data_IF_742857759727
#
_entry.id   IF_742857759727
#
_cell.length_a   1.000
_cell.length_b   1.000
_cell.length_c   1.000
_cell.angle_alpha   90.00
_cell.angle_beta   90.00
_cell.angle_gamma   90.00
#
_symmetry.space_group_name_H-M   'P 1'
#
loop_
_entity.id
_entity.type
_entity.pdbx_description
1 polymer ?
#
# COMPACT_ATOMS: atom_id res chain seq x y z
N UNK A 1 2.63 17.12 47.14
CA UNK A 1 2.61 16.10 46.92
C UNK A 1 2.32 15.38 45.24
N UNK A 2 2.93 14.65 45.00
CA UNK A 2 3.62 14.12 43.87
C UNK A 2 2.25 13.28 43.03
N UNK A 3 1.78 13.92 41.80
CA UNK A 3 1.10 13.25 40.96
C UNK A 3 1.46 12.16 40.18
N UNK A 4 1.31 10.91 41.04
CA UNK A 4 1.30 9.57 40.07
C UNK A 4 0.78 9.64 39.02
N UNK A 5 1.75 9.48 37.91
CA UNK A 5 1.84 9.19 36.39
C UNK A 5 1.41 7.90 36.41
N UNK A 6 -0.16 7.60 35.99
CA UNK A 6 -0.71 6.33 35.96
C UNK A 6 -0.56 6.03 34.54
N UNK A 7 1.09 5.75 33.97
CA UNK A 7 0.89 5.37 32.61
C UNK A 7 -0.23 4.18 32.13
N UNK A 8 -0.97 4.41 31.52
CA UNK A 8 -1.98 3.65 31.22
C UNK A 8 -1.53 3.26 29.60
N UNK A 9 -0.80 2.24 29.53
CA UNK A 9 -0.19 0.92 29.18
C UNK A 9 -1.21 1.19 27.42
N UNK A 10 -2.53 1.90 27.62
CA UNK A 10 -2.82 1.79 26.36
C UNK A 10 -2.32 3.19 25.25
N UNK A 11 -1.31 3.81 25.92
CA UNK A 11 -0.42 4.43 25.08
C UNK A 11 0.94 3.93 24.52
N UNK A 12 0.95 3.03 25.46
CA UNK A 12 2.69 2.71 24.82
C UNK A 12 3.37 1.97 24.01
N UNK A 13 2.19 0.92 22.79
CA UNK A 13 2.60 1.29 21.92
C UNK A 13 2.33 1.82 20.60
N UNK A 14 2.99 2.99 20.25
CA UNK A 14 2.53 4.25 18.70
C UNK A 14 2.87 3.49 17.74
N UNK A 15 3.31 2.53 17.55
CA UNK A 15 3.91 2.00 16.20
C UNK A 15 3.14 1.31 15.16
N UNK A 16 1.72 1.03 15.93
CA UNK A 16 0.48 0.43 14.87
C UNK A 16 -0.62 1.66 14.59
N UNK A 17 -0.64 2.68 15.27
CA UNK A 17 -1.80 3.73 15.27
C UNK A 17 -1.97 4.69 14.75
N UNK A 18 -1.23 4.83 13.80
CA UNK A 18 -0.99 5.87 12.70
C UNK A 18 -2.39 6.85 12.26
N UNK A 19 -3.38 6.75 12.26
CA UNK A 19 -4.30 7.11 11.38
C UNK A 19 -5.72 7.47 12.40
N UNK A 20 -6.12 6.38 13.48
CA UNK A 20 -6.95 6.41 14.06
C UNK A 20 -7.06 7.99 15.56
N UNK A 21 -5.82 7.78 15.75
CA UNK A 21 -5.56 9.09 16.61
C UNK A 21 -6.09 10.80 16.46
N UNK A 22 -5.83 10.71 15.19
CA UNK A 22 -5.93 12.30 14.27
C UNK A 22 -7.25 12.85 14.23
N UNK A 23 -8.28 11.33 14.26
CA UNK A 23 -9.99 11.34 14.19
C UNK A 23 -10.24 11.94 15.64
N UNK A 24 -9.91 10.96 16.96
CA UNK A 24 -10.27 10.94 17.83
C UNK A 24 -9.60 12.03 18.82
N UNK A 25 -8.69 12.87 18.45
CA UNK A 25 -8.75 14.43 18.60
C UNK A 25 -9.71 15.68 17.92
N UNK A 26 -9.59 15.05 16.93
CA UNK A 26 -11.21 16.29 16.31
C UNK A 26 -12.44 15.56 17.24
N UNK A 27 -12.76 14.28 17.21
CA UNK A 27 -14.07 13.85 18.00
C UNK A 27 -13.73 14.75 19.46
N UNK A 28 -12.44 14.56 20.28
CA UNK A 28 -12.67 15.02 21.51
C UNK A 28 -12.66 16.62 21.52
N UNK A 29 -11.75 17.27 20.78
CA UNK A 29 -12.34 18.73 20.30
C UNK A 29 -13.51 19.49 19.90
N UNK A 30 -14.83 18.72 18.93
CA UNK A 30 -15.73 18.59 19.09
C UNK A 30 -16.47 18.93 20.08
N UNK A 31 -16.27 18.13 21.42
CA UNK A 31 -16.72 17.91 22.88
C UNK A 31 -16.56 19.06 23.33
N UNK A 32 -15.15 19.75 23.35
CA UNK A 32 -14.38 20.88 24.36
C UNK A 32 -15.63 21.90 23.57
N UNK A 33 -15.33 22.22 22.12
CA UNK A 33 -16.05 23.44 21.42
C UNK A 33 -17.82 23.49 21.52
N UNK A 34 -18.56 21.92 21.41
CA UNK A 34 -20.18 22.11 22.04
C UNK A 34 -20.09 22.48 23.83
N UNK A 35 -19.76 21.32 24.26
CA UNK A 35 -19.80 22.20 25.89
C UNK A 35 -19.20 23.79 26.20
N UNK A 36 -18.26 24.13 25.76
CA UNK A 36 -17.73 25.80 26.01
C UNK A 36 -18.99 26.75 25.33
N UNK A 37 -19.72 26.32 23.91
CA UNK A 37 -20.73 27.06 23.06
C UNK A 37 -21.47 26.57 24.14
N UNK A 38 -22.06 25.64 24.62
CA UNK A 38 -23.38 25.48 25.10
C UNK A 38 -23.43 26.36 26.74
N UNK A 39 -21.90 26.62 27.29
CA UNK A 39 -21.94 27.25 28.34
C UNK A 39 -21.61 29.08 28.12
N UNK A 40 -21.69 28.99 26.95
CA UNK A 40 -21.43 30.38 26.77
C UNK A 40 -22.97 30.78 26.43
N UNK A 41 -24.00 30.29 25.60
CA UNK A 41 -25.53 30.25 25.76
C UNK A 41 -26.12 30.32 27.15
N UNK A 42 -25.54 29.92 28.33
CA UNK A 42 -26.06 30.16 29.27
C UNK A 42 -26.16 29.16 30.28
N UNK A 43 -26.32 27.38 29.41
CA UNK A 43 -26.67 26.59 29.87
C UNK A 43 -25.75 25.93 30.86
N UNK A 44 -26.37 25.19 32.00
CA UNK A 44 -25.40 25.14 33.34
C UNK A 44 -25.29 23.69 33.20
N UNK A 45 -24.35 23.14 33.84
CA UNK A 45 -23.69 22.04 33.32
C UNK A 45 -24.54 20.88 33.50
N UNK A 46 -25.45 20.79 34.24
CA UNK A 46 -26.63 19.61 34.51
C UNK A 46 -27.45 19.57 33.44
N UNK A 47 -27.46 20.58 32.46
CA UNK A 47 -28.55 20.78 31.07
C UNK A 47 -27.75 20.10 29.90
N UNK A 48 -26.39 20.14 30.02
CA UNK A 48 -25.34 20.02 28.41
C UNK A 48 -25.27 18.37 28.95
N UNK A 49 -26.04 17.83 28.57
CA UNK A 49 -26.54 16.30 27.96
C UNK A 49 -27.24 15.89 27.22
N UNK A 50 -27.14 14.27 27.29
CA UNK A 50 -28.05 13.94 25.77
C UNK A 50 -28.34 14.88 24.60
N UNK A 51 -29.53 14.73 24.67
CA UNK A 51 -30.53 15.54 23.09
C UNK A 51 -30.16 16.93 23.01
N UNK A 52 -29.67 17.90 23.94
CA UNK A 52 -28.99 18.98 23.97
C UNK A 52 -27.34 19.35 23.40
N UNK A 53 -26.28 18.79 23.96
CA UNK A 53 -25.13 18.20 23.70
C UNK A 53 -24.88 17.67 22.30
N UNK A 54 -25.96 16.09 21.93
CA UNK A 54 -26.24 15.41 20.71
C UNK A 54 -26.00 17.12 19.39
N UNK A 55 -27.21 17.57 19.64
CA UNK A 55 -27.99 18.87 19.01
C UNK A 55 -26.53 19.56 18.13
N UNK A 56 -25.61 20.06 19.47
CA UNK A 56 -25.39 20.85 19.39
C UNK A 56 -23.58 20.69 18.75
N UNK A 57 -23.23 19.21 18.57
CA UNK A 57 -22.24 18.54 18.24
C UNK A 57 -22.32 17.95 16.97
N UNK A 58 -23.47 18.04 16.15
CA UNK A 58 -24.15 17.57 15.26
C UNK A 58 -24.40 18.88 14.35
N UNK A 59 -24.25 20.46 15.30
CA UNK A 59 -23.49 21.27 14.11
C UNK A 59 -22.26 21.85 14.39
N UNK A 60 -21.72 21.35 14.63
CA UNK A 60 -20.02 22.21 14.95
C UNK A 60 -19.43 21.55 13.40
N UNK A 61 -18.76 22.77 13.42
CA UNK A 61 -17.98 23.05 11.64
C UNK A 61 -16.60 23.78 12.25
N UNK A 62 -15.58 23.36 12.12
CA UNK A 62 -14.38 24.01 12.30
C UNK A 62 -13.45 23.03 11.54
N UNK A 63 -11.41 24.58 11.06
CA UNK A 63 -10.91 22.95 10.71
C UNK A 63 -10.09 22.59 11.71
N UNK A 64 -9.96 21.03 12.06
CA UNK A 64 -9.36 20.27 12.34
C UNK A 64 -8.35 19.91 11.89
N UNK A 65 -7.46 18.65 12.43
CA UNK A 65 -5.89 18.43 12.64
C UNK A 65 -6.01 17.46 11.06
N UNK A 66 -7.37 16.98 10.94
CA UNK A 66 -7.63 15.73 9.92
C UNK A 66 -8.40 16.75 8.60
N UNK A 67 -8.50 17.99 8.81
CA UNK A 67 -9.16 18.70 7.54
C UNK A 67 -10.78 19.12 8.66
N UNK A 68 -11.08 19.88 7.43
CA UNK A 68 -12.71 20.05 7.80
C UNK A 68 -13.40 19.08 8.49
N UNK A 69 -13.93 19.75 9.73
CA UNK A 69 -14.95 18.68 10.79
C UNK A 69 -16.42 19.46 10.54
N UNK A 70 -17.61 18.37 10.18
CA UNK A 70 -18.57 18.85 10.06
C UNK A 70 -19.47 17.39 9.60
N UNK A 71 -20.64 17.51 9.83
CA UNK A 71 -21.50 16.45 9.90
C UNK A 71 -22.75 16.24 9.13
N UNK A 72 -23.35 15.40 8.77
CA UNK A 72 -24.42 15.14 8.14
C UNK A 72 -25.24 15.01 8.97
N UNK A 73 -27.24 14.58 8.28
CA UNK A 73 -28.03 14.64 9.09
C UNK A 73 -28.14 13.73 10.17
N UNK A 74 -27.91 12.21 10.19
CA UNK A 74 -27.50 11.23 10.15
C UNK A 74 -26.53 11.53 11.27
N UNK A 75 -25.73 12.25 11.25
CA UNK A 75 -24.11 12.70 12.30
C UNK A 75 -23.06 11.73 12.02
N UNK A 76 -22.85 11.61 10.99
CA UNK A 76 -21.69 11.08 10.68
C UNK A 76 -20.48 12.18 9.84
N UNK A 77 -19.43 11.89 10.17
CA UNK A 77 -18.85 12.76 9.88
C UNK A 77 -18.24 12.80 8.19
N UNK A 78 -18.67 14.16 7.96
CA UNK A 78 -17.84 14.68 6.35
C UNK A 78 -16.59 14.77 6.13
N UNK A 79 -16.05 13.53 6.12
CA UNK A 79 -14.52 13.55 5.95
C UNK A 79 -14.18 13.75 4.56
N UNK A 80 -13.32 13.76 4.31
CA UNK A 80 -12.09 13.55 3.06
C UNK A 80 -11.97 12.20 3.05
N UNK A 81 -11.88 11.70 1.73
CA UNK A 81 -11.15 10.15 1.25
C UNK A 81 -10.09 10.18 0.47
N UNK A 82 -8.83 9.58 0.95
CA UNK A 82 -7.74 9.42 0.21
C UNK A 82 -7.24 8.18 -0.69
N UNK A 83 -7.59 8.65 -2.07
CA UNK A 83 -7.43 7.21 -2.86
C UNK A 83 -5.93 7.21 -2.90
N UNK A 84 -5.36 5.79 -2.50
CA UNK A 84 -4.20 5.65 -2.32
C UNK A 84 -3.37 4.63 -3.24
N UNK A 85 -2.66 4.55 -4.18
CA UNK A 85 -2.09 3.31 -4.94
C UNK A 85 -0.73 2.48 -4.28
N UNK A 86 -0.81 1.38 -3.98
CA UNK A 86 0.32 0.59 -3.38
C UNK A 86 1.59 0.56 -4.93
N UNK A 87 2.85 1.33 -4.85
CA UNK A 87 3.42 0.82 -5.57
C UNK A 87 4.70 0.72 -5.46
N UNK A 88 5.57 0.01 -5.98
CA UNK A 88 6.51 -1.02 -5.46
C UNK A 88 7.97 -0.08 -5.94
N UNK A 89 8.58 0.53 -5.20
CA UNK A 89 9.96 0.68 -4.93
C UNK A 89 11.28 -0.07 -4.63
N UNK A 90 12.07 -0.09 -5.64
CA UNK A 90 13.15 -1.34 -5.44
C UNK A 90 12.16 -2.35 -4.30
N UNK A 91 13.15 -2.53 -3.68
CA UNK A 91 12.82 -3.61 -2.39
C UNK A 91 12.18 -3.11 -1.52
N UNK A 92 11.16 -2.34 -1.39
CA UNK A 92 9.54 -2.14 -0.99
C UNK A 92 8.44 -1.57 -1.29
N UNK A 93 7.56 -1.45 -0.57
CA UNK A 93 6.36 -0.96 -1.02
C UNK A 93 6.10 0.85 -0.68
N UNK A 94 5.85 1.58 -1.11
CA UNK A 94 5.46 3.22 -0.65
C UNK A 94 3.82 2.97 -0.69
N UNK A 95 2.80 3.85 -0.18
CA UNK A 95 1.78 4.30 -0.80
C UNK A 95 1.90 5.37 -1.58
N UNK A 96 1.07 5.87 -2.95
CA UNK A 96 1.38 7.29 -3.41
C UNK A 96 -0.33 7.76 -3.65
N UNK A 97 -0.49 9.13 -3.66
CA UNK A 97 -1.86 9.30 -3.61
C UNK A 97 -2.30 9.49 -4.62
N UNK A 98 -3.30 8.97 -5.01
CA UNK A 98 -3.66 9.23 -6.34
C UNK A 98 -4.55 10.24 -6.66
N UNK A 99 -5.55 10.00 -5.62
CA UNK A 99 -6.81 10.97 -5.68
C UNK A 99 -7.05 11.50 -4.45
N UNK A 100 -7.60 12.73 -4.22
CA UNK A 100 -8.25 13.08 -2.85
C UNK A 100 -9.31 13.78 -3.22
N UNK A 101 -10.60 12.90 -2.66
CA UNK A 101 -11.99 13.55 -2.39
C UNK A 101 -12.13 13.99 -1.59
N UNK A 102 -12.38 15.44 -2.07
CA UNK A 102 -12.57 16.43 -1.15
C UNK A 102 -14.32 17.31 -1.49
N UNK A 103 -15.16 17.37 -0.30
CA UNK A 103 -16.10 17.88 -0.41
C UNK A 103 -17.10 17.24 -1.49
N UNK A 104 -16.82 16.03 -2.38
CA UNK A 104 -17.87 15.41 -3.49
C UNK A 104 -16.91 15.70 -4.67
N UNK A 105 -15.94 16.35 -4.49
CA UNK A 105 -15.03 16.42 -5.73
C UNK A 105 -14.01 15.40 -6.11
N UNK A 106 -13.64 15.03 -6.67
CA UNK A 106 -12.20 13.80 -7.60
C UNK A 106 -11.48 14.72 -7.66
N UNK A 107 -10.36 15.17 -7.21
CA UNK A 107 -9.00 15.64 -7.60
C UNK A 107 -8.02 14.61 -7.36
N UNK A 108 -7.71 14.39 -9.07
CA UNK A 108 -6.47 13.76 -9.10
C UNK A 108 -4.95 14.80 -8.96
N UNK A 109 -4.23 13.78 -8.05
CA UNK A 109 -3.31 15.06 -7.85
C UNK A 109 -2.64 14.23 -8.92
N UNK A 110 -1.52 15.43 -9.08
CA UNK A 110 -0.47 14.91 -10.74
C UNK A 110 0.83 13.90 -9.87
N UNK A 111 0.79 12.90 -10.17
CA UNK A 111 1.89 11.85 -9.68
C UNK A 111 1.73 10.90 -11.00
N UNK A 112 3.24 9.96 -11.02
CA UNK A 112 3.33 9.03 -11.74
C UNK A 112 2.14 8.29 -12.20
N UNK A 113 1.70 7.64 -13.08
CA UNK A 113 0.84 6.68 -13.28
C UNK A 113 0.64 5.48 -12.23
N UNK A 114 -0.70 5.24 -12.11
CA UNK A 114 -1.37 3.91 -10.74
C UNK A 114 -0.06 2.81 -11.38
N UNK A 115 0.51 2.41 -10.52
CA UNK A 115 1.07 0.78 -10.85
C UNK A 115 0.02 -0.04 -10.69
N UNK A 116 -0.23 -0.87 -12.14
CA UNK A 116 -1.45 -2.05 -11.95
C UNK A 116 -0.57 -3.31 -12.11
N UNK A 117 -1.71 -4.35 -11.83
CA UNK A 117 -1.55 -5.78 -11.63
C UNK A 117 -1.30 -6.66 -12.66
N UNK A 118 -0.75 -5.75 -13.66
CA UNK A 118 -0.47 -6.14 -14.75
C UNK A 118 1.20 -5.98 -14.43
N UNK A 119 1.66 -5.52 -13.91
CA UNK A 119 3.06 -5.42 -13.70
C UNK A 119 3.55 -3.98 -14.20
N UNK A 120 2.93 -2.88 -15.42
CA UNK A 120 3.03 -1.90 -15.43
C UNK A 120 2.28 -0.83 -15.27
N UNK A 121 2.61 0.76 -15.72
CA UNK A 121 1.92 2.31 -14.91
C UNK A 121 1.34 2.21 -16.30
N UNK A 122 0.01 2.91 -16.31
CA UNK A 122 -0.60 3.58 -17.71
C UNK A 122 -1.81 4.36 -16.46
N UNK A 123 -2.76 5.15 -17.53
CA UNK A 123 -3.48 5.95 -16.67
C UNK A 123 -4.84 5.37 -16.21
N UNK A 124 -5.37 4.03 -17.14
CA UNK A 124 -6.22 3.64 -16.88
C UNK A 124 -6.61 2.18 -16.26
N UNK A 125 -7.44 1.59 -15.66
CA UNK A 125 -7.08 0.37 -15.09
C UNK A 125 -6.89 -0.70 -16.94
N UNK A 126 -6.50 -2.11 -16.05
CA UNK A 126 -6.52 -2.48 -17.34
C UNK A 126 -7.51 -3.64 -17.67
N UNK A 127 -7.82 -3.78 -18.57
CA UNK A 127 -9.06 -4.46 -19.45
C UNK A 127 -8.90 -5.72 -18.85
N UNK A 128 -8.59 -6.47 -18.69
CA UNK A 128 -8.17 -8.15 -18.36
C UNK A 128 -7.04 -8.11 -17.84
N UNK A 129 -7.10 -9.06 -16.55
CA UNK A 129 -5.73 -9.26 -15.31
C UNK A 129 -5.01 -10.64 -15.73
N UNK A 130 -5.62 -11.06 -17.13
CA UNK A 130 -5.29 -12.45 -16.90
C UNK A 130 -3.91 -12.19 -18.32
N UNK A 131 -4.43 -11.14 -18.94
CA UNK A 131 -2.89 -10.93 -19.99
C UNK A 131 -1.31 -10.68 -19.05
N UNK A 132 -0.59 -11.33 -19.10
CA UNK A 132 0.69 -10.92 -18.20
C UNK A 132 1.45 -9.67 -19.33
N UNK A 133 1.94 -8.89 -19.25
CA UNK A 133 3.52 -8.50 -19.78
C UNK A 133 4.45 -9.44 -19.80
N UNK A 134 5.30 -9.31 -20.92
CA UNK A 134 6.68 -10.02 -20.88
C UNK A 134 7.86 -9.92 -19.96
N UNK A 135 8.17 -11.41 -19.07
CA UNK A 135 9.18 -11.72 -17.85
C UNK A 135 7.63 -11.63 -16.59
N UNK A 136 6.27 -11.88 -16.83
CA UNK A 136 5.53 -11.98 -16.00
C UNK A 136 4.92 -13.06 -16.22
N UNK A 137 4.34 -14.22 -15.17
CA UNK A 137 3.36 -15.25 -15.48
C UNK A 137 1.98 -15.20 -14.50
N UNK A 138 0.84 -15.53 -15.02
CA UNK A 138 -0.28 -15.70 -14.31
C UNK A 138 0.12 -16.33 -13.25
N UNK A 139 -0.55 -15.99 -11.48
CA UNK A 139 -0.07 -16.87 -10.24
C UNK A 139 -1.68 -17.42 -10.40
N UNK A 140 -1.65 -18.82 -10.38
CA UNK A 140 -2.48 -19.66 -9.93
C UNK A 140 -3.59 -19.83 -8.78
N UNK A 141 -3.48 -19.05 -8.00
CA UNK A 141 -3.91 -18.42 -6.62
C UNK A 141 -5.01 -17.31 -6.85
N UNK A 142 -4.23 -16.65 -7.61
CA UNK A 142 -4.71 -14.84 -7.12
C UNK A 142 -5.34 -13.94 -9.08
N UNK A 143 -5.08 -15.49 -10.01
CA UNK A 143 -4.72 -14.59 -11.38
C UNK A 143 -4.19 -13.36 -11.53
N UNK A 144 -2.81 -12.77 -10.99
CA UNK A 144 -2.05 -11.68 -11.02
C UNK A 144 -0.77 -11.90 -11.74
N UNK A 145 -0.64 -11.03 -12.59
CA UNK A 145 0.85 -11.29 -12.93
C UNK A 145 2.10 -11.11 -12.16
N UNK A 146 2.81 -12.20 -11.85
CA UNK A 146 3.94 -12.59 -10.81
C UNK A 146 5.21 -12.21 -12.18
N UNK A 147 5.95 -11.55 -11.16
CA UNK A 147 7.67 -11.50 -12.46
C UNK A 147 8.13 -12.70 -12.05
N UNK A 148 9.18 -13.36 -13.47
CA UNK A 148 9.44 -14.25 -12.97
C UNK A 148 10.82 -14.28 -12.15
N UNK A 149 10.75 -15.48 -11.91
CA UNK A 149 12.17 -15.34 -10.32
C UNK A 149 13.65 -15.26 -11.47
N UNK A 150 14.54 -15.43 -10.94
CA UNK A 150 15.63 -15.74 -11.37
C UNK A 150 15.88 -17.16 -12.10
N UNK A 151 16.31 -17.81 -13.27
CA UNK A 151 17.05 -18.68 -14.13
C UNK A 151 15.31 -18.81 -14.70
N UNK A 152 14.01 -18.22 -14.76
CA UNK A 152 13.36 -18.19 -15.41
C UNK A 152 13.08 -17.25 -16.76
N UNK A 153 11.90 -17.63 -17.36
CA UNK A 153 11.68 -16.23 -18.50
C UNK A 153 10.52 -16.73 -18.66
N UNK A 154 10.06 -15.34 -19.27
CA UNK A 154 8.16 -15.53 -20.34
C UNK A 154 8.32 -14.92 -20.89
N UNK A 155 7.28 -14.88 -22.19
CA UNK A 155 7.28 -14.19 -23.27
C UNK A 155 6.08 -13.26 -22.81
N UNK A 156 5.34 -13.70 -22.16
CA UNK A 156 4.06 -13.02 -21.46
C UNK A 156 2.97 -13.79 -22.56
N UNK A 157 2.18 -13.11 -22.55
CA UNK A 157 0.50 -13.52 -22.92
C UNK A 157 -0.72 -13.99 -21.52
N UNK A 158 -1.78 -14.54 -22.23
CA UNK A 158 -2.76 -15.22 -21.33
C UNK A 158 -2.69 -16.51 -20.96
N UNK A 159 -2.66 -16.64 -19.72
CA UNK A 159 -2.07 -17.88 -18.73
C UNK A 159 -0.85 -17.92 -18.44
N UNK A 160 -0.01 -17.47 -19.41
CA UNK A 160 1.11 -17.37 -19.55
C UNK A 160 1.97 -18.23 -18.18
N UNK A 161 2.92 -19.05 -18.17
CA UNK A 161 3.94 -19.89 -17.12
C UNK A 161 5.24 -18.96 -17.67
N UNK A 162 6.11 -18.60 -16.10
CA UNK A 162 7.34 -18.78 -16.41
C UNK A 162 8.27 -20.24 -16.56
N UNK A 163 8.94 -20.24 -18.38
CA UNK A 163 9.86 -21.09 -18.51
C UNK A 163 11.08 -21.30 -17.97
N UNK A 164 11.76 -22.12 -17.14
CA UNK A 164 13.06 -22.53 -16.50
C UNK A 164 13.76 -21.92 -18.10
N UNK A 165 15.10 -21.56 -17.52
CA UNK A 165 16.42 -21.11 -18.59
C UNK A 165 16.55 -22.84 -18.93
N UNK A 166 16.88 -23.42 -20.46
CA UNK A 166 17.27 -24.60 -20.99
C UNK A 166 18.89 -24.64 -19.87
N UNK A 167 19.73 -26.40 -19.82
CA UNK A 167 20.75 -25.94 -19.85
C UNK A 167 22.23 -25.49 -20.80
N UNK A 168 23.15 -25.09 -20.35
CA UNK A 168 23.76 -23.94 -20.72
C UNK A 168 23.19 -22.40 -20.87
N UNK A 169 22.25 -22.58 -20.60
CA UNK A 169 21.46 -20.55 -20.84
C UNK A 169 21.50 -20.31 -19.13
N UNK A 170 21.20 -19.28 -18.80
CA UNK A 170 21.29 -18.85 -17.40
C UNK A 170 19.96 -17.21 -17.42
N UNK A 171 19.60 -17.24 -16.52
CA UNK A 171 19.24 -15.52 -16.62
C UNK A 171 19.51 -15.53 -14.86
N UNK A 172 20.45 -14.09 -14.26
CA UNK A 172 20.40 -13.46 -13.01
C UNK A 172 19.39 -12.53 -12.83
N UNK A 173 18.61 -11.95 -13.45
CA UNK A 173 17.75 -11.13 -13.40
C UNK A 173 16.01 -11.83 -12.79
N UNK A 174 15.05 -10.89 -11.96
CA UNK A 174 13.77 -11.02 -12.09
C UNK A 174 13.15 -10.83 -13.37
N UNK A 175 12.13 -11.37 -13.91
CA UNK A 175 11.38 -10.71 -14.80
C UNK A 175 11.89 -10.60 -16.70
N UNK A 176 12.61 -11.42 -16.58
CA UNK A 176 13.63 -11.72 -18.01
C UNK A 176 12.48 -12.62 -18.88
N UNK A 177 12.87 -11.91 -20.18
CA UNK A 177 12.27 -12.16 -20.98
C UNK A 177 12.76 -13.46 -22.44
N UNK A 178 14.25 -13.56 -22.01
CA UNK A 178 14.82 -14.56 -22.96
C UNK A 178 16.04 -14.78 -21.53
N UNK A 179 16.82 -16.14 -22.11
CA UNK A 179 17.54 -16.50 -21.27
C UNK A 179 19.13 -16.18 -22.20
N UNK A 180 20.25 -16.02 -21.39
CA UNK A 180 20.97 -15.38 -21.91
C UNK A 180 22.29 -16.91 -21.80
N UNK A 181 22.81 -17.38 -22.77
CA UNK A 181 23.96 -18.36 -23.03
C UNK A 181 24.86 -17.93 -22.45
N UNK A 182 25.11 -19.38 -21.76
CA UNK A 182 26.39 -19.72 -21.15
C UNK A 182 27.56 -18.43 -21.94
N UNK A 183 28.79 -18.29 -21.87
CA UNK A 183 30.13 -17.42 -22.37
C UNK A 183 30.98 -18.88 -22.65
N UNK A 184 31.93 -18.77 -23.43
CA UNK A 184 32.65 -19.74 -23.52
C UNK A 184 33.75 -20.15 -21.98
N UNK A 185 33.58 -21.71 -22.05
CA UNK A 185 34.49 -21.93 -20.36
C UNK A 185 33.36 -21.63 -19.34
N UNK A 186 32.28 -21.67 -19.84
CA UNK A 186 31.16 -21.76 -18.75
C UNK A 186 30.27 -22.57 -18.95
N UNK A 187 29.32 -23.05 -17.80
CA UNK A 187 28.84 -23.89 -18.21
C UNK A 187 26.95 -23.98 -17.51
N UNK A 188 26.01 -24.21 -17.65
CA UNK A 188 24.55 -24.00 -16.41
C UNK A 188 24.26 -25.48 -16.78
N UNK A 189 24.63 -26.41 -15.52
CA UNK A 189 24.51 -27.44 -15.65
C UNK A 189 22.74 -28.08 -15.42
N UNK A 190 22.32 -26.57 -14.65
CA UNK A 190 20.91 -27.36 -14.34
C UNK A 190 19.70 -26.14 -14.78
N UNK A 191 18.54 -26.97 -15.28
CA UNK A 191 17.61 -26.12 -15.55
C UNK A 191 16.84 -25.54 -14.82
N UNK A 192 16.44 -23.97 -15.38
CA UNK A 192 16.37 -22.83 -14.58
C UNK A 192 17.29 -22.49 -13.62
N UNK A 193 18.95 -22.80 -14.24
CA UNK A 193 20.20 -21.68 -13.18
C UNK A 193 20.12 -20.21 -13.57
N UNK A 194 20.16 -19.77 -12.54
CA UNK A 194 20.42 -18.42 -12.72
C UNK A 194 22.00 -17.50 -12.49
N UNK A 195 22.83 -18.31 -12.92
CA UNK A 195 24.07 -18.49 -13.13
C UNK A 195 24.81 -19.36 -14.10
N UNK A 196 25.66 -18.90 -14.72
CA UNK A 196 26.69 -20.17 -15.60
C UNK A 196 27.86 -20.15 -14.66
N UNK A 197 28.08 -21.84 -14.41
CA UNK A 197 29.17 -21.85 -13.76
C UNK A 197 30.85 -22.00 -14.57
N UNK A 198 32.29 -21.81 -14.32
CA UNK A 198 33.07 -21.64 -15.01
C UNK A 198 33.11 -23.58 -15.28
N UNK A 199 33.89 -24.11 -16.08
CA UNK A 199 34.48 -25.48 -16.33
C UNK A 199 35.23 -25.76 -15.39
N UNK A 200 36.31 -24.88 -15.12
CA UNK A 200 37.80 -25.24 -14.78
C UNK A 200 37.54 -25.15 -13.31
N UNK A 201 36.21 -24.55 -12.42
CA UNK A 201 35.88 -25.29 -11.19
C UNK A 201 35.43 -26.29 -10.78
N UNK A 202 35.51 -26.95 -11.64
CA UNK A 202 34.69 -28.17 -11.58
C UNK A 202 35.84 -29.46 -11.44
N UNK A 203 37.16 -29.06 -12.16
CA UNK A 203 38.14 -30.10 -11.83
C UNK A 203 38.64 -30.38 -10.22
N UNK A 204 38.50 -29.67 -9.12
CA UNK A 204 38.76 -29.80 -8.25
C UNK A 204 37.90 -30.83 -6.99
N UNK A 205 36.90 -31.72 -7.60
CA UNK A 205 36.49 -32.75 -6.67
C UNK A 205 37.29 -34.21 -6.96
N UNK A 206 37.77 -34.36 -7.49
CA UNK A 206 38.40 -35.71 -8.17
C UNK A 206 40.05 -36.08 -7.64
N UNK A 207 40.04 -35.59 -6.31
CA UNK A 207 41.39 -36.19 -5.93
C UNK A 207 41.03 -37.13 -4.75
N UNK A 208 40.76 -37.87 -4.90
CA UNK A 208 41.07 -38.90 -3.85
C UNK A 208 42.64 -39.13 -3.79
#
# INVERSE_FOLDING_TARGET
MSVRKVGDSFFSDTGLLFLEESFLFDAAYTFVLAVNDLLNEGNSLAQIKGPVLLAKLKKASFEGITGQVSFNAEGDRLASYQLVNMQPVASWICYSLVCLSCCGLWCYVDVDPPYWMDGLRHDSPPDNLVTCAEGFMTEAGTGMCKRCLAGYYSLGGRGQQCAPCPRGSFTASTGSVNCTLCAQGSYAPEVGSSSAASVWQASRIMHY
#
